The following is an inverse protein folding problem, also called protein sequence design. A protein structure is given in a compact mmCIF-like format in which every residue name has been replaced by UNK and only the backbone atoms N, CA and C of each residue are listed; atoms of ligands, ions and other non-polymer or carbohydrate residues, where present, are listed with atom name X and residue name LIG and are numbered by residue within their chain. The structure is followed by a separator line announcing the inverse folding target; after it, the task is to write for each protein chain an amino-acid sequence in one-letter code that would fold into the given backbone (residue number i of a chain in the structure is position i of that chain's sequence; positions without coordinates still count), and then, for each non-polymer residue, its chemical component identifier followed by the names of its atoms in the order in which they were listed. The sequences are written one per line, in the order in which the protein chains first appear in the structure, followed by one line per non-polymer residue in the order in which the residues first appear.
data_IF_751225998467
#
_entry.id   IF_751225998467
#
_cell.length_a   1.000
_cell.length_b   1.000
_cell.length_c   1.000
_cell.angle_alpha   90.00
_cell.angle_beta   90.00
_cell.angle_gamma   90.00
#
_symmetry.space_group_name_H-M   'P 1'
#
loop_
_entity.id
_entity.type
_entity.pdbx_description
1 polymer ?
#
# COMPACT_ATOMS: atom_id res chain seq x y z
N UNK A 1 -7.36 -19.10 2.18
CA UNK A 1 -5.35 -18.60 2.08
C UNK A 1 -4.62 -19.34 3.26
N UNK A 2 -3.51 -20.25 2.82
CA UNK A 2 -2.41 -20.66 3.98
C UNK A 2 -1.50 -19.04 3.90
N UNK A 3 -1.81 -19.00 5.40
CA UNK A 3 -0.75 -17.89 6.01
C UNK A 3 0.15 -18.56 7.04
N UNK A 4 1.47 -17.86 7.21
CA UNK A 4 2.19 -18.29 7.84
C UNK A 4 1.90 -17.98 9.79
N UNK A 5 3.00 -18.29 10.38
CA UNK A 5 2.87 -18.14 11.69
C UNK A 5 3.04 -16.79 12.48
N UNK A 6 2.61 -15.55 13.02
CA UNK A 6 2.96 -14.47 13.54
C UNK A 6 2.32 -14.35 15.32
N UNK A 7 3.04 -13.63 15.89
CA UNK A 7 2.85 -13.27 16.85
C UNK A 7 3.06 -12.13 17.37
N UNK A 8 1.82 -11.51 18.13
CA UNK A 8 1.75 -10.15 18.88
C UNK A 8 2.76 -9.85 19.83
N UNK A 9 3.43 -10.91 20.11
CA UNK A 9 4.25 -10.90 20.96
C UNK A 9 5.82 -10.59 20.24
N UNK A 10 5.90 -10.30 19.28
CA UNK A 10 7.18 -10.28 18.83
C UNK A 10 7.32 -8.69 18.32
N UNK A 11 6.24 -7.91 18.36
CA UNK A 11 6.22 -6.41 17.82
C UNK A 11 6.23 -5.82 19.29
N UNK A 12 6.60 -6.58 20.46
CA UNK A 12 6.57 -5.71 21.63
C UNK A 12 7.40 -4.32 21.71
N UNK A 13 8.95 -4.96 21.18
CA UNK A 13 10.25 -4.23 20.93
C UNK A 13 9.96 -2.95 20.21
N UNK A 14 8.72 -3.33 19.33
CA UNK A 14 8.88 -2.21 17.97
C UNK A 14 7.57 -1.17 18.28
N UNK A 15 6.54 -1.57 19.13
CA UNK A 15 5.13 -1.14 19.50
C UNK A 15 5.34 -0.31 21.11
N UNK A 16 5.59 -1.05 21.21
CA UNK A 16 5.39 -0.69 23.06
C UNK A 16 4.79 -1.47 23.85
N UNK A 17 5.24 -1.75 25.04
CA UNK A 17 4.16 -2.85 25.93
C UNK A 17 2.70 -2.41 26.03
N UNK A 18 2.17 -1.24 26.19
CA UNK A 18 0.87 -0.44 25.95
C UNK A 18 -0.08 -0.87 24.48
N UNK A 19 0.49 -0.82 23.75
CA UNK A 19 -0.26 -1.06 22.66
C UNK A 19 -0.83 -2.83 22.45
N UNK A 20 0.35 -3.33 22.85
CA UNK A 20 -0.05 -4.73 22.79
C UNK A 20 -0.69 -5.01 23.69
N UNK A 21 -1.00 -4.55 25.29
CA UNK A 21 -1.62 -4.69 26.08
C UNK A 21 -3.45 -4.32 25.87
N UNK A 22 -3.27 -3.12 25.11
CA UNK A 22 -4.80 -2.64 24.65
C UNK A 22 -5.17 -3.66 23.35
N UNK A 23 -4.87 -4.23 22.59
CA UNK A 23 -4.80 -5.02 21.33
C UNK A 23 -5.79 -6.21 22.49
N UNK A 24 -4.63 -6.84 23.41
CA UNK A 24 -5.26 -7.94 23.70
C UNK A 24 -6.44 -7.93 24.75
N UNK A 25 -6.58 -6.69 25.58
CA UNK A 25 -7.94 -6.33 26.14
C UNK A 25 -9.21 -5.98 25.03
N UNK A 26 -8.65 -5.45 24.41
CA UNK A 26 -10.01 -5.45 22.88
C UNK A 26 -9.83 -6.82 22.58
N UNK A 27 -9.28 -7.89 22.00
CA UNK A 27 -9.89 -8.74 21.43
C UNK A 27 -9.62 -10.10 22.68
N UNK A 28 -10.06 -9.59 24.08
CA UNK A 28 -11.05 -10.47 24.84
C UNK A 28 -12.13 -11.09 24.92
N UNK A 29 -13.02 -10.07 24.50
CA UNK A 29 -14.67 -10.12 24.57
C UNK A 29 -14.79 -10.98 22.82
N UNK A 30 -13.73 -11.16 21.97
CA UNK A 30 -13.80 -11.46 20.72
C UNK A 30 -13.30 -12.74 20.58
N UNK A 31 -12.69 -13.54 21.68
CA UNK A 31 -12.40 -15.07 21.24
C UNK A 31 -13.10 -15.67 20.51
N UNK A 32 -12.75 -16.54 20.20
CA UNK A 32 -13.50 -17.67 19.47
C UNK A 32 -14.56 -17.36 18.02
N UNK A 33 -14.66 -15.55 17.94
CA UNK A 33 -15.28 -15.48 16.52
C UNK A 33 -14.66 -15.27 15.51
N UNK A 34 -15.75 -15.73 14.71
CA UNK A 34 -15.27 -16.56 13.32
C UNK A 34 -15.16 -15.04 11.98
N UNK A 35 -14.06 -14.74 11.58
CA UNK A 35 -13.94 -13.72 11.01
C UNK A 35 -14.06 -14.15 9.35
N UNK A 36 -13.65 -13.93 8.49
CA UNK A 36 -13.38 -14.10 7.06
C UNK A 36 -13.46 -12.39 6.22
N UNK A 37 -12.30 -12.52 5.78
CA UNK A 37 -12.00 -11.44 4.58
C UNK A 37 -12.22 -12.49 3.26
N UNK A 38 -12.29 -11.55 2.71
CA UNK A 38 -12.67 -11.72 0.74
C UNK A 38 -12.14 -10.79 0.08
N UNK A 39 -11.38 -11.75 -0.70
CA UNK A 39 -10.32 -10.81 -1.52
C UNK A 39 -9.90 -10.90 -3.21
N UNK A 40 -10.24 -10.38 -4.15
CA UNK A 40 -9.79 -10.72 -5.69
C UNK A 40 -8.85 -12.06 -5.75
N UNK A 41 -7.95 -11.18 -5.10
CA UNK A 41 -6.07 -12.20 -5.58
C UNK A 41 -5.50 -12.43 -4.05
N UNK A 42 -5.10 -13.35 -4.07
CA UNK A 42 -3.87 -13.86 -3.37
C UNK A 42 -2.05 -12.94 -2.95
N UNK A 43 -1.77 -12.45 -4.35
CA UNK A 43 -0.20 -12.22 -4.65
C UNK A 43 -0.52 -10.92 -5.08
N UNK A 44 0.60 -9.99 -5.71
CA UNK A 44 0.39 -8.94 -6.18
C UNK A 44 0.15 -7.35 -5.74
N UNK A 45 -0.45 -7.20 -4.47
CA UNK A 45 -0.84 -6.28 -4.58
C UNK A 45 -0.45 -5.49 -2.67
N UNK A 46 -0.51 -4.63 -2.30
CA UNK A 46 -0.91 -4.30 -0.98
C UNK A 46 -1.86 -5.09 -0.09
N UNK A 47 -2.78 -5.47 -0.74
CA UNK A 47 -4.05 -5.80 0.18
C UNK A 47 -3.56 -7.24 0.30
N UNK A 48 -3.23 -8.17 -0.57
CA UNK A 48 -2.45 -9.31 0.15
C UNK A 48 -1.45 -9.20 1.15
N UNK A 49 -0.13 -8.62 0.63
CA UNK A 49 0.44 -8.03 2.13
C UNK A 49 -0.06 -7.70 3.10
N UNK A 50 -0.73 -7.21 3.27
CA UNK A 50 -1.40 -6.63 4.38
C UNK A 50 -2.22 -8.06 5.18
N UNK A 51 -2.88 -8.69 4.09
CA UNK A 51 -3.95 -9.97 4.78
C UNK A 51 -3.29 -11.05 5.34
N UNK A 52 -1.57 -11.06 4.76
CA UNK A 52 -0.48 -12.06 4.98
C UNK A 52 0.40 -11.84 6.73
N UNK A 53 -0.24 -10.92 7.29
CA UNK A 53 0.52 -10.03 8.34
C UNK A 53 -0.96 -10.12 9.60
N UNK A 54 -1.93 -9.48 8.54
CA UNK A 54 -3.07 -9.29 9.95
C UNK A 54 -3.91 -10.35 10.23
N UNK A 55 -3.77 -10.88 9.48
CA UNK A 55 -4.35 -12.91 9.09
C UNK A 55 -4.09 -13.86 10.45
N UNK A 56 -2.69 -13.79 10.39
CA UNK A 56 -2.22 -14.64 11.75
C UNK A 56 -2.10 -14.04 12.99
N UNK A 57 -2.29 -12.15 13.00
CA UNK A 57 -2.44 -11.71 13.98
C UNK A 57 -3.17 -11.78 14.65
N UNK A 58 -4.77 -12.22 14.20
CA UNK A 58 -5.89 -12.17 14.24
C UNK A 58 -6.34 -13.12 15.24
N UNK A 59 -5.55 -14.41 14.22
CA UNK A 59 -5.03 -15.41 14.81
C UNK A 59 -4.90 -15.73 16.28
N UNK A 60 -3.45 -15.04 16.70
CA UNK A 60 -2.86 -15.36 17.79
C UNK A 60 -3.54 -14.32 19.14
N UNK A 61 -4.29 -13.64 18.97
CA UNK A 61 -5.18 -12.91 19.54
C UNK A 61 -6.24 -14.08 20.12
N UNK A 62 -6.30 -14.94 19.13
CA UNK A 62 -7.80 -15.73 19.98
C UNK A 62 -9.04 -15.82 18.83
N UNK A 63 -9.02 -15.31 17.63
CA UNK A 63 -10.21 -14.89 16.25
C UNK A 63 -9.86 -16.09 15.08
N UNK A 64 -11.01 -16.91 15.48
CA UNK A 64 -11.23 -17.82 14.25
C UNK A 64 -10.86 -17.07 12.64
N UNK A 65 -9.54 -16.96 12.27
CA UNK A 65 -9.94 -15.57 11.22
C UNK A 65 -9.41 -16.95 10.04
N UNK A 66 -10.41 -16.39 8.77
CA UNK A 66 -9.83 -17.05 7.88
C UNK A 66 -9.73 -15.86 6.59
N UNK A 67 -8.90 -16.35 5.27
CA UNK A 67 -8.79 -15.26 4.13
C UNK A 67 -9.23 -16.22 2.69
N UNK A 68 -10.53 -15.40 2.35
CA UNK A 68 -11.04 -16.42 1.24
C UNK A 68 -11.00 -15.71 -0.31
N UNK A 69 -10.14 -15.87 -1.24
CA UNK A 69 -9.93 -15.11 -2.43
C UNK A 69 -11.15 -15.97 -3.19
N UNK A 70 -11.85 -14.55 -3.81
CA UNK A 70 -13.05 -14.90 -4.57
C UNK A 70 -12.18 -15.81 -6.14
N UNK A 71 -13.33 -16.78 -6.59
CA UNK A 71 -13.07 -17.16 -8.12
C UNK A 71 -13.06 -16.02 -9.17
N UNK A 72 -12.33 -15.86 -10.17
CA UNK A 72 -12.74 -15.65 -11.24
C UNK A 72 -11.94 -15.96 -12.44
N UNK A 73 -12.20 -15.69 -13.68
CA UNK A 73 -11.31 -15.96 -14.97
C UNK A 73 -10.67 -14.92 -15.54
N UNK A 74 -10.27 -14.79 -16.77
CA UNK A 74 -9.57 -13.55 -17.46
C UNK A 74 -10.48 -12.45 -17.73
N UNK A 75 -12.12 -12.94 -18.25
CA UNK A 75 -13.17 -12.31 -18.34
C UNK A 75 -13.25 -11.08 -17.32
N UNK A 76 -13.01 -11.83 -16.54
CA UNK A 76 -13.73 -11.36 -14.64
C UNK A 76 -12.72 -10.12 -14.31
N UNK A 77 -11.09 -10.51 -14.54
CA UNK A 77 -10.13 -10.03 -14.15
C UNK A 77 -10.18 -8.27 -15.33
N UNK A 78 -10.66 -9.05 -16.49
CA UNK A 78 -9.99 -7.76 -17.06
C UNK A 78 -11.22 -6.49 -17.06
N UNK A 79 -12.32 -7.20 -16.75
CA UNK A 79 -13.42 -6.21 -16.59
C UNK A 79 -13.17 -5.30 -14.82
N UNK A 80 -12.74 -5.96 -13.88
CA UNK A 80 -12.36 -5.15 -12.81
C UNK A 80 -11.40 -4.71 -12.70
N UNK A 81 -10.61 -4.86 -13.48
CA UNK A 81 -9.02 -4.02 -13.57
C UNK A 81 -10.01 -2.52 -14.14
N UNK A 82 -10.64 -2.35 -15.44
CA UNK A 82 -11.10 -1.87 -16.06
C UNK A 82 -12.02 -0.79 -15.09
N UNK A 83 -12.67 -1.64 -13.86
CA UNK A 83 -13.65 -0.86 -13.05
C UNK A 83 -12.34 -0.04 -12.17
N UNK A 84 -11.44 -0.84 -11.57
CA UNK A 84 -10.55 -0.59 -10.81
C UNK A 84 -9.94 1.00 -11.52
N UNK A 85 -9.04 0.83 -12.54
CA UNK A 85 -8.93 2.35 -13.50
C UNK A 85 -9.76 3.60 -13.51
N UNK A 86 -11.21 3.19 -13.72
CA UNK A 86 -12.10 4.18 -13.95
C UNK A 86 -13.22 4.77 -12.60
N UNK A 87 -12.52 3.76 -11.61
CA UNK A 87 -12.87 4.41 -10.09
C UNK A 87 -11.50 5.55 -9.90
N UNK A 88 -10.51 4.96 -10.14
CA UNK A 88 -9.59 5.84 -10.02
C UNK A 88 -9.54 7.26 -10.81
N UNK A 89 -10.44 7.33 -11.49
CA UNK A 89 -10.62 8.58 -12.64
C UNK A 89 -10.03 8.48 -13.61
N UNK A 90 -9.50 7.04 -14.44
CA UNK A 90 -9.15 6.72 -15.80
C UNK A 90 -10.39 7.36 -16.92
N UNK A 91 -10.28 7.83 -18.27
CA UNK A 91 -11.54 8.40 -18.60
C UNK A 91 -12.39 7.09 -19.56
N UNK A 92 -12.28 5.54 -18.46
CA UNK A 92 -13.11 4.21 -19.23
C UNK A 92 -13.91 4.20 -18.59
N UNK A 93 -15.03 3.37 -19.57
CA UNK A 93 -15.86 3.08 -18.78
C UNK A 93 -16.22 1.38 -19.25
N UNK A 94 -16.92 1.03 -18.33
CA UNK A 94 -17.42 -0.75 -18.42
C UNK A 94 -18.70 -0.60 -19.62
N UNK A 95 -18.60 -1.85 -20.42
CA UNK A 95 -20.04 -1.92 -21.00
C UNK A 95 -21.10 -2.57 -20.34
N UNK A 96 -22.37 -3.14 -20.54
CA UNK A 96 -23.13 -4.12 -20.16
C UNK A 96 -22.51 -5.39 -19.78
N UNK A 97 -21.88 -6.14 -21.34
CA UNK A 97 -21.72 -7.24 -20.62
C UNK A 97 -20.49 -7.81 -19.63
N UNK A 98 -19.46 -6.15 -19.68
CA UNK A 98 -18.29 -6.41 -18.54
C UNK A 98 -19.37 -6.11 -17.54
N UNK A 99 -20.50 -5.51 -16.93
CA UNK A 99 -21.01 -5.50 -15.56
C UNK A 99 -22.00 -7.03 -15.86
N UNK A 100 -22.12 -7.42 -16.50
CA UNK A 100 -22.96 -8.65 -16.41
C UNK A 100 -21.64 -9.22 -16.04
N UNK A 101 -20.52 -9.70 -16.75
CA UNK A 101 -20.21 -10.44 -16.38
C UNK A 101 -19.24 -10.49 -14.83
N UNK A 102 -19.03 -9.48 -14.14
CA UNK A 102 -18.73 -8.67 -12.60
C UNK A 102 -19.84 -9.64 -11.77
N UNK A 103 -21.57 -8.90 -11.97
CA UNK A 103 -22.61 -9.38 -11.23
C UNK A 103 -22.30 -11.26 -11.20
N UNK A 104 -22.27 -11.99 -12.62
CA UNK A 104 -22.46 -13.25 -12.29
C UNK A 104 -21.12 -13.94 -11.43
N UNK A 105 -20.09 -13.75 -11.89
CA UNK A 105 -19.00 -13.74 -10.43
C UNK A 105 -19.23 -13.77 -9.29
N UNK A 106 -19.88 -12.65 -8.93
CA UNK A 106 -20.24 -12.36 -7.36
C UNK A 106 -21.19 -13.27 -7.18
N UNK A 107 -22.37 -13.60 -8.22
CA UNK A 107 -23.49 -14.60 -8.04
C UNK A 107 -22.75 -15.95 -7.56
N UNK A 108 -21.71 -16.71 -8.43
CA UNK A 108 -21.13 -17.25 -7.96
C UNK A 108 -19.94 -17.35 -7.01
N UNK A 109 -19.31 -16.70 -6.50
CA UNK A 109 -18.63 -16.75 -5.32
C UNK A 109 -19.74 -16.85 -4.12
N UNK A 110 -20.67 -15.76 -4.22
CA UNK A 110 -22.00 -16.13 -3.16
C UNK A 110 -22.60 -17.53 -3.11
N UNK A 111 -22.77 -17.99 -4.17
CA UNK A 111 -23.27 -19.08 -3.53
C UNK A 111 -22.20 -20.42 -2.59
N UNK A 112 -20.98 -20.28 -2.99
CA UNK A 112 -19.49 -21.25 -2.75
C UNK A 112 -19.19 -20.68 -1.01
N UNK A 113 -19.90 -19.23 -0.56
CA UNK A 113 -19.43 -18.71 0.55
C UNK A 113 -20.14 -19.88 1.70
N UNK A 114 -19.08 -20.06 2.73
CA UNK A 114 -20.23 -20.63 3.86
C UNK A 114 -20.70 -19.32 5.03
N UNK A 115 -21.76 -20.35 5.54
CA UNK A 115 -22.24 -19.40 6.35
C UNK A 115 -21.60 -19.02 7.95
N UNK A 116 -22.66 -18.70 8.72
CA UNK A 116 -22.10 -18.60 9.96
C UNK A 116 -20.80 -17.50 10.48
N UNK A 117 -20.49 -16.93 9.58
CA UNK A 117 -19.54 -16.18 10.44
C UNK A 117 -20.07 -14.93 11.09
N UNK A 118 -19.36 -14.73 11.96
CA UNK A 118 -19.50 -13.34 13.05
C UNK A 118 -19.09 -12.02 12.11
N UNK A 119 -18.46 -12.02 11.24
CA UNK A 119 -18.33 -10.95 10.61
C UNK A 119 -17.46 -11.50 9.25
N UNK A 120 -17.58 -10.61 7.70
CA UNK A 120 -17.30 -10.62 6.70
C UNK A 120 -16.90 -9.75 6.35
N UNK A 121 -15.24 -9.44 6.00
CA UNK A 121 -14.87 -8.06 5.16
C UNK A 121 -14.77 -8.62 4.06
N UNK A 122 -15.20 -7.40 3.27
CA UNK A 122 -15.02 -7.45 1.52
C UNK A 122 -13.87 -6.35 1.52
N UNK A 123 -13.12 -6.84 0.43
CA UNK A 123 -12.14 -5.85 -0.17
C UNK A 123 -11.81 -5.55 -1.41
N UNK A 124 -12.24 -4.11 -1.48
CA UNK A 124 -12.75 -3.49 -2.59
C UNK A 124 -13.41 -3.93 -3.44
N UNK A 125 -13.81 -3.26 -4.48
CA UNK A 125 -15.17 -3.38 -5.99
C UNK A 125 -15.17 -5.06 -6.39
N UNK A 126 -14.16 -6.13 -6.25
CA UNK A 126 -14.16 -6.98 -7.13
C UNK A 126 -15.37 -7.83 -6.38
N UNK A 127 -14.97 -7.98 -4.61
CA UNK A 127 -16.30 -8.80 -4.37
C UNK A 127 -17.68 -8.56 -3.66
N UNK A 128 -17.98 -6.77 -4.42
CA UNK A 128 -18.43 -6.13 -3.70
C UNK A 128 -20.19 -6.01 -3.39
N UNK A 129 -20.92 -7.22 -4.18
CA UNK A 129 -22.26 -7.41 -4.68
C UNK A 129 -22.11 -8.64 -3.17
N UNK A 130 -21.26 -9.38 -2.46
CA UNK A 130 -21.12 -10.19 -1.61
C UNK A 130 -22.67 -10.06 -0.53
N UNK A 131 -22.55 -8.71 -0.06
CA UNK A 131 -23.54 -8.27 0.98
C UNK A 131 -25.09 -8.61 0.43
N UNK A 132 -25.29 -7.90 -0.09
CA UNK A 132 -26.81 -7.89 -1.22
C UNK A 132 -26.84 -9.22 -1.79
N UNK A 133 -25.97 -9.89 -2.18
CA UNK A 133 -26.78 -11.66 -2.41
C UNK A 133 -26.82 -12.09 -1.65
N UNK A 134 -26.31 -12.30 -0.20
CA UNK A 134 -25.97 -13.15 0.99
C UNK A 134 -25.88 -12.64 2.18
N UNK A 135 -26.79 -11.79 2.49
CA UNK A 135 -26.43 -11.14 3.97
C UNK A 135 -26.80 -12.21 5.33
N UNK A 136 -26.95 -13.12 5.19
CA UNK A 136 -27.50 -14.10 6.22
C UNK A 136 -26.56 -14.53 6.45
N UNK A 137 -25.36 -14.93 5.40
CA UNK A 137 -24.41 -15.79 5.74
C UNK A 137 -23.27 -15.24 6.48
N UNK A 138 -23.62 -13.89 6.84
CA UNK A 138 -22.39 -13.33 8.46
C UNK A 138 -23.56 -12.54 9.23
N UNK A 139 -23.15 -12.46 10.64
CA UNK A 139 -23.98 -11.23 11.88
C UNK A 139 -23.48 -9.93 10.82
N UNK A 140 -22.15 -9.54 10.76
CA UNK A 140 -22.12 -8.37 10.57
C UNK A 140 -20.88 -8.59 9.27
N UNK A 141 -21.17 -7.02 8.56
CA UNK A 141 -20.57 -7.13 7.09
C UNK A 141 -20.06 -5.69 7.58
N UNK A 142 -18.79 -5.93 6.58
CA UNK A 142 -16.89 -4.74 6.42
C UNK A 142 -17.03 -4.25 5.17
N UNK A 143 -17.40 -3.52 4.45
CA UNK A 143 -16.48 -3.32 3.13
C UNK A 143 -15.63 -2.34 3.31
N UNK A 144 -14.27 -2.68 2.77
CA UNK A 144 -12.82 -2.50 3.47
C UNK A 144 -11.99 -1.70 1.40
N UNK A 145 -12.57 -0.46 0.67
CA UNK A 145 -11.99 0.33 -0.30
C UNK A 145 -10.62 0.33 0.05
N UNK A 146 -9.61 -0.12 -1.09
CA UNK A 146 -8.12 0.02 -1.33
C UNK A 146 -8.02 0.97 -1.92
N UNK A 147 -8.31 1.51 -2.81
CA UNK A 147 -8.42 2.59 -3.84
C UNK A 147 -8.82 4.11 -3.46
N UNK A 148 -7.94 4.94 -4.61
CA UNK A 148 -8.46 6.41 -4.25
C UNK A 148 -10.14 6.28 -5.08
N UNK A 149 -10.61 7.18 -4.62
CA UNK A 149 -12.45 6.98 -4.68
C UNK A 149 -12.15 9.07 -4.56
N UNK A 150 -11.40 9.76 -4.77
CA UNK A 150 -11.55 10.90 -4.53
C UNK A 150 -11.95 11.21 -5.86
N UNK A 151 -12.22 11.36 -6.85
CA UNK A 151 -12.28 11.21 -8.38
C UNK A 151 -12.85 10.51 -9.08
N UNK A 152 -13.62 9.44 -8.68
CA UNK A 152 -14.16 8.29 -9.75
C UNK A 152 -14.45 9.05 -10.62
N UNK A 153 -14.74 7.83 -11.99
CA UNK A 153 -15.70 7.88 -13.02
C UNK A 153 -16.99 8.09 -12.45
N UNK A 154 -18.06 9.16 -12.72
CA UNK A 154 -19.44 9.38 -12.20
C UNK A 154 -19.81 8.33 -12.58
N UNK A 155 -19.84 7.60 -14.11
CA UNK A 155 -20.74 6.67 -14.31
C UNK A 155 -20.79 5.10 -13.71
N UNK A 156 -19.33 4.74 -13.61
CA UNK A 156 -18.82 3.72 -13.09
C UNK A 156 -19.21 3.43 -11.52
N UNK A 157 -19.03 4.52 -10.57
CA UNK A 157 -19.10 5.07 -9.42
C UNK A 157 -20.43 4.59 -8.82
N UNK A 158 -21.36 5.53 -9.93
CA UNK A 158 -23.43 5.23 -9.98
C UNK A 158 -23.62 4.13 -9.99
N UNK A 159 -23.07 3.05 -10.84
CA UNK A 159 -23.28 2.14 -10.77
C UNK A 159 -23.05 1.05 -9.92
N UNK A 160 -21.50 1.12 -9.18
CA UNK A 160 -21.25 0.61 -8.46
C UNK A 160 -21.93 0.56 -6.72
N UNK A 161 -22.53 2.07 -6.78
CA UNK A 161 -22.92 2.53 -5.40
C UNK A 161 -23.66 1.86 -4.94
N UNK A 162 -25.27 1.23 -5.69
CA UNK A 162 -25.95 0.43 -4.83
C UNK A 162 -25.48 -1.02 -4.16
N UNK A 163 -24.12 -1.50 -4.51
CA UNK A 163 -24.03 -2.88 -3.91
C UNK A 163 -22.98 -2.35 -2.68
N UNK A 164 -22.63 -0.82 -2.86
CA UNK A 164 -21.47 -0.72 -1.53
C UNK A 164 -22.08 0.24 -0.38
N UNK A 165 -23.28 0.86 -0.56
CA UNK A 165 -23.95 1.90 0.22
C UNK A 165 -24.45 1.30 1.45
N UNK A 166 -25.41 0.37 1.58
CA UNK A 166 -25.86 -0.14 2.48
C UNK A 166 -25.35 -1.27 3.47
N UNK A 167 -23.75 -1.13 3.06
CA UNK A 167 -23.05 -2.55 4.18
C UNK A 167 -22.90 -1.72 5.44
N UNK A 168 -23.45 -2.35 6.28
CA UNK A 168 -23.38 -1.67 7.60
C UNK A 168 -22.24 -0.94 8.13
N UNK A 169 -21.08 -1.40 8.18
CA UNK A 169 -19.41 -0.72 8.27
C UNK A 169 -18.97 -1.10 6.94
N UNK A 170 -18.42 0.46 6.68
CA UNK A 170 -17.09 1.05 5.39
C UNK A 170 -15.71 1.23 6.07
N UNK A 171 -14.97 0.69 5.33
CA UNK A 171 -13.68 1.50 5.89
C UNK A 171 -12.91 2.22 5.08
N UNK A 172 -12.44 3.43 4.18
CA UNK A 172 -11.49 3.75 3.95
C UNK A 172 -10.21 4.45 4.32
N UNK A 173 -8.94 4.71 3.41
CA UNK A 173 -7.48 5.29 4.09
C UNK A 173 -7.93 6.49 4.36
N UNK A 174 -9.04 7.38 3.84
CA UNK A 174 -8.85 9.06 4.13
C UNK A 174 -10.39 9.02 3.94
N UNK A 175 -10.78 10.29 4.84
CA UNK A 175 -12.28 10.68 4.56
C UNK A 175 -12.72 11.34 2.85
N UNK A 176 -11.65 11.74 2.51
CA UNK A 176 -11.90 12.29 0.61
C UNK A 176 -12.15 10.90 -0.35
N UNK A 177 -11.66 9.86 -0.17
CA UNK A 177 -12.02 8.78 -0.61
C UNK A 177 -13.57 8.01 -0.84
N UNK A 178 -14.17 8.67 0.44
CA UNK A 178 -15.75 8.51 0.67
C UNK A 178 -16.73 8.95 -0.31
N UNK A 179 -17.37 7.75 -1.02
CA UNK A 179 -17.91 8.36 -1.91
C UNK A 179 -19.40 9.04 -1.58
N UNK A 180 -19.92 10.11 -2.01
CA UNK A 180 -21.63 10.29 -1.53
C UNK A 180 -22.40 9.52 -1.65
N UNK A 181 -23.55 9.54 -0.80
CA UNK A 181 -24.60 7.95 -0.67
C UNK A 181 -24.19 7.07 0.08
N UNK A 182 -23.39 6.64 0.91
CA UNK A 182 -23.05 5.81 1.61
C UNK A 182 -24.33 6.01 3.13
N UNK A 183 -24.59 4.58 3.49
CA UNK A 183 -25.79 4.85 4.48
C UNK A 183 -25.37 4.35 5.78
N UNK A 184 -24.49 3.18 5.25
CA UNK A 184 -24.00 2.73 6.59
C UNK A 184 -22.51 3.45 7.57
N UNK A 185 -22.02 2.75 8.80
CA UNK A 185 -21.47 3.68 9.02
C UNK A 185 -19.92 3.82 8.67
N UNK A 186 -19.33 4.92 8.14
CA UNK A 186 -17.92 4.91 7.41
C UNK A 186 -17.11 5.65 8.72
N UNK A 187 -15.76 4.28 7.94
CA UNK A 187 -14.44 4.37 9.53
C UNK A 187 -13.68 5.21 8.24
N UNK A 188 -12.30 5.78 9.28
CA UNK A 188 -11.40 6.22 8.59
C UNK A 188 -9.95 4.88 9.11
N UNK A 189 -9.48 4.30 8.03
CA UNK A 189 -8.15 3.68 8.85
C UNK A 189 -7.56 3.29 7.64
N UNK A 190 -6.28 4.07 8.31
CA UNK A 190 -5.50 3.98 6.90
C UNK A 190 -4.73 2.61 7.24
N UNK A 191 -4.10 1.99 6.25
CA UNK A 191 -3.06 1.02 5.95
C UNK A 191 -1.66 0.72 6.65
N UNK A 192 -1.29 0.17 7.03
CA UNK A 192 -0.22 0.03 7.74
C UNK A 192 1.00 -1.31 7.33
N UNK A 193 2.19 -1.05 6.94
CA UNK A 193 3.17 -1.99 6.96
C UNK A 193 3.41 -2.71 8.03
N UNK A 194 3.87 -4.36 7.65
CA UNK A 194 5.13 -5.26 8.72
C UNK A 194 6.37 -4.95 9.11
N UNK A 195 6.83 -4.12 9.97
CA UNK A 195 8.00 -4.21 10.35
C UNK A 195 9.16 -5.41 10.23
N UNK A 196 8.18 -6.49 10.30
CA UNK A 196 9.25 -7.86 10.32
C UNK A 196 8.95 -8.59 9.38
N UNK A 197 8.83 -8.24 8.18
CA UNK A 197 8.88 -8.37 7.04
C UNK A 197 10.89 -8.31 6.28
N UNK A 198 10.69 -9.33 5.26
CA UNK A 198 11.98 -9.10 4.53
C UNK A 198 12.28 -7.59 4.14
N UNK A 199 11.44 -7.19 3.59
CA UNK A 199 11.37 -6.00 3.23
C UNK A 199 11.59 -4.82 4.21
N UNK A 200 11.04 -4.47 5.56
CA UNK A 200 11.24 -3.99 6.41
C UNK A 200 11.50 -4.52 7.58
N UNK A 201 12.19 -5.40 8.35
CA UNK A 201 12.64 -5.87 8.79
C UNK A 201 14.22 -4.75 8.89
N UNK A 202 15.07 -4.40 10.46
CA UNK A 202 16.48 -3.82 10.51
C UNK A 202 17.33 -4.81 9.59
N UNK A 203 18.11 -3.37 8.78
CA UNK A 203 19.58 -4.40 8.52
C UNK A 203 20.69 -3.45 9.17
N UNK A 204 21.44 -3.89 9.39
CA UNK A 204 22.96 -3.22 9.48
C UNK A 204 23.15 -2.56 7.90
N UNK A 205 23.88 -1.30 8.40
CA UNK A 205 24.49 -1.00 7.24
C UNK A 205 25.37 -1.16 6.30
N UNK A 206 26.22 -2.26 7.49
CA UNK A 206 27.42 -2.69 6.50
C UNK A 206 26.21 -3.88 5.51
N UNK A 207 24.91 -4.42 5.95
CA UNK A 207 24.91 -5.44 5.21
C UNK A 207 23.95 -4.76 4.27
N UNK A 208 23.26 -3.53 3.98
CA UNK A 208 22.33 -2.49 3.29
C UNK A 208 23.63 -2.19 2.14
N UNK A 209 24.89 -1.71 2.53
CA UNK A 209 25.94 -1.18 1.57
C UNK A 209 26.33 -2.78 0.73
N UNK A 210 26.47 -3.58 1.15
CA UNK A 210 26.94 -4.83 0.88
C UNK A 210 25.99 -5.59 -0.35
N UNK A 211 24.32 -5.35 -0.04
CA UNK A 211 23.60 -5.50 -0.80
C UNK A 211 23.29 -4.55 -2.31
N UNK A 212 23.48 -3.48 -2.07
CA UNK A 212 23.49 -2.34 -3.31
C UNK A 212 24.35 -2.15 -4.10
N UNK A 213 25.86 -2.58 -3.61
CA UNK A 213 27.54 -2.92 -3.73
C UNK A 213 27.08 -3.97 -5.30
N UNK A 214 25.92 -4.91 -4.62
CA UNK A 214 26.11 -6.44 -5.97
C UNK A 214 25.72 -5.35 -7.46
N UNK A 215 24.70 -4.31 -6.81
CA UNK A 215 23.60 -3.97 -8.41
C UNK A 215 24.47 -2.85 -9.07
N UNK A 216 26.20 -2.48 -8.45
CA UNK A 216 26.90 -1.38 -9.02
C UNK A 216 26.90 0.05 -8.51
N UNK A 217 26.40 -0.34 -6.96
CA UNK A 217 26.08 1.01 -6.67
C UNK A 217 27.44 1.69 -6.02
N UNK A 218 27.92 2.95 -6.15
CA UNK A 218 29.27 3.09 -5.72
C UNK A 218 29.16 3.67 -4.47
N UNK A 219 29.71 3.13 -3.26
CA UNK A 219 29.31 3.06 -2.01
C UNK A 219 29.57 4.24 -1.21
N UNK A 220 30.74 5.29 -1.51
CA UNK A 220 31.58 6.39 -1.00
C UNK A 220 30.81 7.22 -1.87
N UNK A 221 29.73 7.46 -2.58
CA UNK A 221 28.76 8.45 -3.71
C UNK A 221 27.38 8.52 -2.82
N UNK A 222 26.54 9.70 -2.63
CA UNK A 222 25.52 10.16 -2.86
C UNK A 222 24.18 9.08 -3.79
N UNK A 223 23.58 8.78 -2.61
CA UNK A 223 22.44 7.86 -3.54
C UNK A 223 20.67 8.53 -3.48
N UNK A 224 19.94 8.94 -4.57
CA UNK A 224 18.83 9.32 -4.54
C UNK A 224 18.20 7.65 -5.15
N UNK A 225 16.75 7.51 -4.30
CA UNK A 225 16.00 6.31 -4.77
C UNK A 225 15.13 6.28 -4.85
N UNK A 226 14.17 5.69 -6.09
CA UNK A 226 12.64 5.49 -5.63
C UNK A 226 12.59 4.03 -5.98
N UNK A 227 11.45 3.73 -5.11
CA UNK A 227 11.35 1.85 -5.49
C UNK A 227 9.49 2.64 -5.19
N UNK A 228 9.55 1.86 -7.22
CA UNK A 228 7.81 1.74 -6.98
C UNK A 228 7.81 1.13 -8.52
N UNK A 229 6.64 0.57 -8.73
CA UNK A 229 6.50 0.07 -10.27
C UNK A 229 6.74 1.03 -11.46
N UNK A 230 7.03 0.47 -12.45
CA UNK A 230 6.79 2.00 -13.63
C UNK A 230 5.52 1.38 -14.42
N UNK A 231 5.43 3.09 -13.65
CA UNK A 231 3.63 3.48 -14.39
C UNK A 231 3.85 5.22 -14.31
N UNK A 232 2.91 5.77 -15.05
CA UNK A 232 2.65 7.07 -15.33
C UNK A 232 2.95 7.64 -14.01
N UNK A 233 1.88 6.99 -13.12
CA UNK A 233 1.38 7.77 -11.57
C UNK A 233 2.22 7.97 -10.74
N UNK A 234 3.71 7.07 -10.91
CA UNK A 234 4.70 7.14 -10.06
C UNK A 234 5.69 7.73 -10.46
N UNK A 235 5.85 8.53 -11.68
CA UNK A 235 6.36 9.45 -12.55
C UNK A 235 7.71 9.83 -12.36
N UNK A 236 8.41 8.59 -12.55
CA UNK A 236 9.75 8.06 -12.76
C UNK A 236 10.44 9.13 -13.42
N UNK A 237 10.08 9.19 -14.73
CA UNK A 237 11.17 10.08 -15.46
C UNK A 237 10.95 11.97 -14.84
N UNK A 238 9.86 12.14 -14.20
CA UNK A 238 10.72 13.03 -13.49
C UNK A 238 11.03 13.23 -11.88
N UNK A 239 11.31 12.28 -12.03
CA UNK A 239 12.28 11.57 -10.76
C UNK A 239 13.89 11.77 -11.42
N UNK A 240 14.10 11.32 -12.65
CA UNK A 240 15.08 11.79 -13.47
C UNK A 240 15.51 13.05 -13.66
N UNK A 241 14.57 13.46 -14.01
CA UNK A 241 15.03 14.98 -14.31
C UNK A 241 15.41 15.89 -13.07
N UNK A 242 14.63 15.78 -11.75
CA UNK A 242 15.05 16.32 -10.99
C UNK A 242 16.68 15.86 -10.60
N UNK A 243 17.20 14.26 -10.43
CA UNK A 243 18.15 13.87 -10.59
C UNK A 243 19.51 14.62 -11.91
N UNK A 244 19.11 14.95 -12.49
CA UNK A 244 19.66 15.71 -13.25
C UNK A 244 20.17 16.76 -12.85
N UNK A 245 18.98 17.89 -12.72
CA UNK A 245 19.03 19.05 -11.96
C UNK A 245 19.88 19.23 -10.68
N UNK A 246 19.69 18.50 -9.94
CA UNK A 246 20.73 17.84 -8.93
C UNK A 246 22.35 17.59 -8.63
N UNK A 247 22.23 16.67 -10.05
CA UNK A 247 23.66 16.42 -10.20
C UNK A 247 24.41 17.96 -11.28
N UNK A 248 23.68 18.83 -11.53
CA UNK A 248 24.26 19.91 -11.97
C UNK A 248 25.51 20.63 -11.04
N UNK A 249 25.05 20.56 -9.47
CA UNK A 249 25.42 20.66 -8.70
C UNK A 249 26.33 19.95 -7.92
N UNK A 250 25.76 19.02 -7.76
CA UNK A 250 26.50 17.62 -7.23
C UNK A 250 26.71 16.47 -8.01
N UNK A 251 27.64 16.57 -8.74
CA UNK A 251 27.86 15.11 -9.58
C UNK A 251 28.56 14.10 -9.06
N UNK A 252 28.67 13.67 -8.26
CA UNK A 252 28.70 12.33 -7.74
C UNK A 252 27.06 11.92 -7.33
N UNK A 253 26.29 12.15 -7.72
CA UNK A 253 25.07 11.84 -7.16
C UNK A 253 24.56 10.79 -7.95
N UNK A 254 24.12 10.10 -7.46
CA UNK A 254 23.81 8.49 -7.91
C UNK A 254 22.20 8.22 -8.04
N UNK A 255 21.17 7.41 -8.92
CA UNK A 255 19.66 7.71 -8.52
C UNK A 255 19.44 6.11 -8.81
N UNK A 256 18.92 5.46 -8.28
CA UNK A 256 18.13 3.99 -8.39
C UNK A 256 16.77 4.13 -8.48
N UNK A 257 16.54 3.52 -9.67
CA UNK A 257 15.04 3.28 -9.48
C UNK A 257 14.61 1.53 -9.52
N UNK A 258 14.05 1.50 -8.56
CA UNK A 258 14.00 -0.14 -7.87
C UNK A 258 12.17 -0.26 -7.80
N UNK A 259 11.96 -1.34 -8.63
CA UNK A 259 10.76 -1.84 -9.18
C UNK A 259 10.49 -3.20 -9.37
N UNK A 260 9.38 -3.58 -9.48
CA UNK A 260 8.57 -4.98 -9.83
C UNK A 260 7.73 -4.58 -11.57
N UNK A 261 7.93 -5.33 -11.81
CA UNK A 261 7.86 -5.97 -13.14
C UNK A 261 6.48 -7.00 -13.73
N UNK A 262 5.44 -7.08 -14.03
CA UNK A 262 4.64 -8.02 -14.09
C UNK A 262 4.55 -8.94 -15.33
N UNK A 263 4.84 -10.27 -15.61
CA UNK A 263 5.29 -10.45 -17.06
C UNK A 263 4.07 -10.44 -18.08
N UNK A 264 2.92 -10.24 -17.24
CA UNK A 264 1.24 -10.21 -18.46
C UNK A 264 1.19 -8.63 -18.04
N UNK A 265 1.74 -7.33 -18.07
CA UNK A 265 1.93 -6.14 -17.94
C UNK A 265 2.24 -5.09 -19.00
N UNK A 266 1.72 -5.20 -20.06
CA UNK A 266 2.01 -4.62 -21.33
C UNK A 266 3.14 -2.96 -21.04
N UNK A 267 1.68 -2.50 -20.47
CA UNK A 267 1.52 -1.03 -20.03
C UNK A 267 2.94 -1.01 -19.43
N UNK A 268 3.35 -1.63 -18.17
CA UNK A 268 4.16 -1.51 -17.18
C UNK A 268 5.64 -1.61 -17.94
N UNK A 269 5.28 -2.74 -19.44
CA UNK A 269 6.72 -2.82 -19.97
C UNK A 269 7.04 -1.80 -21.10
N UNK A 270 6.21 -1.25 -21.55
CA UNK A 270 5.95 0.21 -22.80
C UNK A 270 6.59 1.14 -21.38
N UNK A 271 5.93 1.23 -20.04
CA UNK A 271 7.14 2.66 -19.84
C UNK A 271 7.84 2.33 -18.74
N UNK A 272 8.69 1.42 -18.49
CA UNK A 272 9.96 0.71 -18.23
C UNK A 272 10.56 1.28 -19.53
N UNK A 273 10.62 0.89 -20.86
CA UNK A 273 11.60 1.23 -21.51
C UNK A 273 11.62 2.61 -21.91
N UNK A 274 10.20 3.39 -21.82
CA UNK A 274 10.78 4.27 -21.83
C UNK A 274 11.27 5.37 -20.70
N UNK A 275 11.17 4.71 -19.62
CA UNK A 275 11.97 4.85 -18.35
C UNK A 275 13.65 5.11 -18.92
N UNK A 276 13.97 3.90 -19.56
CA UNK A 276 15.26 3.62 -19.69
C UNK A 276 15.92 4.33 -20.87
N UNK A 277 14.91 4.61 -21.96
CA UNK A 277 14.99 5.76 -22.81
C UNK A 277 15.40 6.94 -22.17
N UNK A 278 14.81 7.35 -21.29
CA UNK A 278 14.60 8.86 -20.96
C UNK A 278 16.17 9.10 -20.07
N UNK A 279 16.17 7.97 -19.32
CA UNK A 279 18.17 7.66 -18.68
C UNK A 279 18.72 8.20 -19.47
N UNK A 280 19.08 7.74 -20.93
CA UNK A 280 19.78 8.15 -22.38
C UNK A 280 21.36 7.70 -22.00
N UNK A 281 21.34 6.65 -21.11
CA UNK A 281 22.60 5.82 -21.06
C UNK A 281 23.62 6.44 -20.17
N UNK A 282 22.92 7.19 -19.06
CA UNK A 282 23.77 7.51 -17.96
C UNK A 282 24.29 7.06 -17.15
N UNK A 283 25.54 6.55 -16.87
CA UNK A 283 25.83 5.43 -15.96
C UNK A 283 25.48 5.33 -14.65
N UNK A 284 25.43 6.92 -14.18
CA UNK A 284 24.97 7.33 -12.35
C UNK A 284 23.58 6.77 -12.14
N UNK A 285 22.48 6.55 -13.20
CA UNK A 285 21.29 6.11 -13.23
C UNK A 285 20.93 4.60 -13.19
N UNK A 286 21.22 3.75 -11.91
CA UNK A 286 20.59 2.51 -11.86
C UNK A 286 19.24 1.66 -11.56
N UNK A 287 18.81 1.90 -13.13
CA UNK A 287 17.18 1.02 -13.16
C UNK A 287 17.09 -0.89 -13.18
N UNK A 288 16.20 -1.09 -12.33
CA UNK A 288 16.44 -2.44 -11.56
C UNK A 288 14.95 -3.00 -11.60
N UNK A 289 14.80 -3.95 -11.44
CA UNK A 289 13.66 -4.74 -11.14
C UNK A 289 14.22 -6.42 -10.37
N UNK A 290 12.81 -6.86 -10.73
CA UNK A 290 12.78 -8.38 -9.84
C UNK A 290 13.22 -9.28 -11.36
N UNK A 291 13.24 -9.13 -12.63
CA UNK A 291 14.37 -9.50 -13.62
C UNK A 291 15.85 -9.48 -13.34
N UNK A 292 15.96 -8.46 -12.69
CA UNK A 292 17.77 -8.24 -12.46
C UNK A 292 17.52 -9.15 -11.04
N UNK A 293 16.99 -9.99 -10.47
CA UNK A 293 17.07 -10.62 -9.17
C UNK A 293 16.73 -9.71 -7.84
N UNK A 294 16.13 -8.45 -7.86
CA UNK A 294 15.50 -7.37 -6.62
C UNK A 294 14.67 -8.28 -6.39
N UNK A 295 14.81 -8.88 -4.97
CA UNK A 295 13.63 -8.94 -4.14
C UNK A 295 13.34 -8.22 -2.92
N UNK A 296 12.37 -8.60 -2.15
CA UNK A 296 12.10 -8.13 -0.89
C UNK A 296 13.46 -7.68 0.12
N UNK A 297 14.56 -8.10 0.01
CA UNK A 297 15.48 -7.84 0.96
C UNK A 297 16.51 -6.91 0.05
N UNK A 298 16.45 -6.54 -1.53
CA UNK A 298 16.86 -5.59 -2.08
C UNK A 298 16.12 -4.93 -1.78
N UNK A 299 14.95 -4.40 -1.89
CA UNK A 299 14.19 -3.27 -1.88
C UNK A 299 14.28 -2.56 -0.49
N UNK A 300 14.66 -3.57 0.59
CA UNK A 300 15.08 -3.36 1.99
C UNK A 300 16.34 -1.95 1.87
N UNK A 301 17.50 -2.89 1.23
CA UNK A 301 18.84 -2.83 1.53
C UNK A 301 18.87 -1.15 0.70
N UNK A 302 18.47 -0.87 -0.84
CA UNK A 302 18.11 0.17 -1.50
C UNK A 302 17.56 1.09 -0.17
N UNK A 303 16.51 0.51 -0.04
CA UNK A 303 15.70 2.18 1.20
C UNK A 303 16.34 2.03 2.42
N UNK A 304 17.30 1.11 2.64
CA UNK A 304 18.13 1.48 4.01
C UNK A 304 19.36 2.36 3.62
N UNK A 305 19.77 2.51 2.58
CA UNK A 305 21.21 2.67 1.99
C UNK A 305 21.62 4.37 1.71
N UNK A 306 20.36 4.92 0.95
CA UNK A 306 19.83 5.31 0.17
C UNK A 306 19.58 6.81 1.04
N UNK A 307 20.69 7.98 0.28
CA UNK A 307 20.90 9.26 0.96
C UNK A 307 19.32 10.06 1.30
N UNK A 308 18.38 10.13 0.19
CA UNK A 308 17.38 10.32 0.18
C UNK A 308 16.14 9.76 -0.58
N UNK A 309 15.25 9.02 -0.42
CA UNK A 309 14.17 8.33 -0.91
C UNK A 309 13.07 9.33 -1.05
N UNK A 310 12.65 9.27 -2.51
CA UNK A 310 11.45 10.07 -3.50
C UNK A 310 10.34 8.83 -3.87
N UNK A 311 8.92 9.39 -3.57
CA UNK A 311 7.75 8.70 -4.38
C UNK A 311 7.10 10.18 -4.91
N UNK A 312 7.73 10.58 -5.67
CA UNK A 312 7.06 11.95 -6.50
C UNK A 312 6.27 11.59 -7.70
N UNK A 313 5.02 10.76 -6.38
CA UNK A 313 3.55 10.14 -7.36
C UNK A 313 3.15 11.74 -7.67
N UNK A 314 2.53 11.67 -8.84
CA UNK A 314 1.18 12.27 -9.41
C UNK A 314 -0.04 11.95 -9.15
N UNK A 315 -0.24 10.78 -8.57
CA UNK A 315 -1.33 10.11 -8.31
C UNK A 315 -0.94 8.96 -7.65
N UNK A 316 -1.54 8.28 -6.17
CA UNK A 316 -1.17 7.82 -5.22
C UNK A 316 -2.45 7.29 -4.37
N UNK A 317 -3.22 5.83 -4.17
CA UNK A 317 -4.16 5.77 -2.98
C UNK A 317 -3.04 5.54 -1.86
N UNK A 318 -2.70 5.04 -1.00
CA UNK A 318 -1.87 5.14 0.21
C UNK A 318 -0.64 5.54 -0.20
N UNK A 319 0.34 4.09 -1.23
CA UNK A 319 1.70 3.99 -1.20
C UNK A 319 1.44 3.47 0.13
N UNK A 320 1.93 2.15 0.11
CA UNK A 320 2.98 1.97 1.48
C UNK A 320 4.15 1.22 1.37
N UNK A 321 4.86 1.44 0.02
CA UNK A 321 6.07 2.11 0.02
C UNK A 321 6.62 3.81 0.21
N UNK A 322 5.46 4.46 1.18
CA UNK A 322 6.32 5.47 1.69
C UNK A 322 6.34 5.35 2.88
N UNK A 323 5.19 4.86 3.50
CA UNK A 323 5.95 3.92 4.79
C UNK A 323 7.13 3.12 5.55
N UNK A 324 7.36 2.29 4.12
CA UNK A 324 7.87 1.71 4.00
C UNK A 324 9.79 1.99 4.07
N UNK A 325 9.44 3.43 3.34
CA UNK A 325 10.69 4.28 3.15
C UNK A 325 11.10 5.03 4.20
N UNK A 326 10.00 5.58 5.02
CA UNK A 326 10.12 6.49 5.80
C UNK A 326 10.63 5.42 7.18
N UNK A 327 9.87 4.08 7.57
CA UNK A 327 10.32 3.33 8.23
C UNK A 327 12.07 3.25 8.31
N UNK A 328 12.45 3.22 7.30
CA UNK A 328 14.70 3.30 7.49
C UNK A 328 14.89 4.10 8.06
N UNK A 329 14.08 5.43 8.76
CA UNK A 329 14.47 6.40 9.06
C UNK A 329 15.58 6.91 7.93
N UNK A 330 15.40 6.84 7.14
CA UNK A 330 15.85 8.22 6.08
C UNK A 330 14.93 9.16 5.59
N UNK A 331 15.76 10.45 5.39
CA UNK A 331 14.91 11.58 5.03
C UNK A 331 13.90 11.05 3.55
N UNK A 332 13.15 11.87 3.33
CA UNK A 332 11.44 11.00 2.02
C UNK A 332 11.03 12.47 1.75
N UNK A 333 11.27 11.97 0.28
CA UNK A 333 10.29 13.25 -0.59
C UNK A 333 9.39 12.80 -1.15
N UNK A 334 7.93 13.10 -0.45
CA UNK A 334 6.98 12.46 -1.36
C UNK A 334 6.10 13.61 -2.28
N UNK A 335 5.32 13.28 -3.51
CA UNK A 335 4.31 14.10 -3.89
C UNK A 335 3.14 14.44 -2.82
N UNK A 336 2.56 15.52 -2.91
CA UNK A 336 2.10 15.97 -2.57
C UNK A 336 0.11 15.97 -3.04
N UNK A 337 0.04 14.34 -3.24
CA UNK A 337 -1.01 14.16 -3.80
C UNK A 337 -1.40 12.56 -2.79
N UNK A 338 -2.94 12.51 -2.73
CA UNK A 338 -3.45 10.52 -2.26
C UNK A 338 -3.36 10.69 -1.07
N UNK A 339 -2.53 9.38 -0.21
CA UNK A 339 -2.40 9.34 0.94
C UNK A 339 -1.17 9.41 1.44
N UNK A 340 -0.24 10.32 0.73
CA UNK A 340 1.14 10.22 0.85
C UNK A 340 1.14 11.29 2.27
N UNK A 341 0.28 12.77 1.95
CA UNK A 341 0.43 13.51 3.07
C UNK A 341 0.14 13.18 4.32
N UNK A 342 -0.79 11.62 4.52
CA UNK A 342 -1.38 11.09 5.91
C UNK A 342 0.28 10.91 6.51
N UNK A 343 1.20 10.21 5.44
CA UNK A 343 2.20 9.94 5.90
C UNK A 343 3.40 10.45 5.86
N UNK A 344 3.78 11.94 5.81
CA UNK A 344 4.45 12.55 5.23
C UNK A 344 4.24 14.42 5.75
N UNK A 345 4.65 14.82 7.58
CA UNK A 345 4.68 16.08 7.64
C UNK A 345 5.36 17.01 7.14
N UNK A 346 5.41 17.46 6.09
CA UNK A 346 5.91 18.90 5.59
C UNK A 346 7.15 19.57 6.12
N UNK A 347 7.99 19.38 6.00
CA UNK A 347 9.39 19.85 6.67
C UNK A 347 9.56 19.06 8.05
N UNK A 348 8.62 18.78 8.44
CA UNK A 348 8.45 18.00 10.28
C UNK A 348 9.28 16.50 9.56
N UNK A 349 8.50 15.53 9.01
CA UNK A 349 9.22 14.42 9.17
C UNK A 349 9.57 13.81 7.63
N UNK A 350 9.23 14.71 6.79
CA UNK A 350 9.79 14.88 5.08
C UNK A 350 9.34 15.82 4.62
N UNK A 351 9.70 15.95 3.29
CA UNK A 351 9.12 16.98 2.46
C UNK A 351 7.83 16.65 1.37
N UNK A 352 6.88 17.32 0.97
CA UNK A 352 6.00 17.22 -0.04
C UNK A 352 6.02 18.06 -0.96
N UNK A 353 6.27 17.54 -2.34
CA UNK A 353 6.38 18.03 -3.71
C UNK A 353 5.50 18.09 -4.60
N UNK A 354 4.97 19.36 -5.68
CA UNK A 354 4.14 19.27 -6.30
C UNK A 354 4.75 19.39 -8.04
N UNK A 355 6.23 20.01 -7.96
CA UNK A 355 6.67 19.96 -9.24
C UNK A 355 7.92 18.79 -8.96
N UNK A 356 8.91 18.70 -10.25
CA UNK A 356 9.78 18.49 -10.53
C UNK A 356 11.09 19.39 -9.62
N UNK A 357 11.15 20.41 -10.05
CA UNK A 357 12.02 21.48 -9.67
C UNK A 357 11.89 21.55 -8.06
N UNK A 358 10.76 21.43 -7.32
CA UNK A 358 10.57 21.16 -5.86
C UNK A 358 11.32 20.13 -5.61
N UNK A 359 11.39 18.63 -6.22
CA UNK A 359 11.87 17.78 -5.67
C UNK A 359 13.44 17.76 -6.02
N UNK A 360 14.11 18.47 -7.10
CA UNK A 360 15.38 18.44 -6.94
C UNK A 360 15.64 19.60 -5.82
N UNK A 361 15.28 20.79 -5.62
CA UNK A 361 15.76 21.80 -4.83
C UNK A 361 15.29 20.89 -2.96
N UNK A 362 14.71 19.56 -2.68
CA UNK A 362 14.51 19.40 -1.22
C UNK A 362 15.34 18.45 -1.84
N UNK A 363 15.87 17.74 -2.65
CA UNK A 363 16.90 16.43 -2.77
C UNK A 363 17.69 17.42 -2.62
N UNK A 364 18.53 18.28 -3.12
CA UNK A 364 19.63 19.12 -2.85
C UNK A 364 19.66 19.28 -1.42
N UNK A 365 19.17 20.27 -1.15
CA UNK A 365 18.98 20.72 0.49
C UNK A 365 19.67 19.39 1.60
N UNK A 366 18.23 18.46 1.01
CA UNK A 366 19.02 17.07 1.90
C UNK A 366 20.03 16.29 2.08
N UNK A 367 20.70 16.51 0.37
CA UNK A 367 22.05 16.12 0.38
C UNK A 367 23.56 17.03 0.92
N UNK A 368 23.10 18.41 0.91
CA UNK A 368 24.25 19.01 1.62
C UNK A 368 23.61 19.46 3.09
N UNK A 369 22.71 18.92 3.66
CA UNK A 369 22.71 19.21 5.05
C UNK A 369 22.20 17.61 5.63
N UNK A 370 23.27 16.31 5.75
CA UNK A 370 22.99 15.54 6.61
C UNK A 370 22.19 15.39 7.37
N UNK A 371 22.71 16.82 8.58
CA UNK A 371 22.19 16.56 9.92
C UNK A 371 20.68 16.85 9.58
N UNK A 372 20.06 17.79 8.81
CA UNK A 372 18.48 17.66 8.39
C UNK A 372 18.06 16.43 7.77
N UNK A 373 18.56 15.65 6.87
CA UNK A 373 18.27 14.57 6.74
C UNK A 373 18.01 13.28 7.37
N UNK A 374 19.03 13.17 8.33
CA UNK A 374 19.50 12.33 10.02
C UNK A 374 17.74 13.11 10.23
N UNK A 375 17.65 14.32 11.07
CA UNK A 375 16.34 14.75 12.05
C UNK A 375 15.29 14.59 11.18
N UNK A 376 14.98 14.70 9.29
CA UNK A 376 13.45 14.07 9.03
C UNK A 376 13.25 12.67 8.99
N UNK A 377 14.06 12.07 8.88
CA UNK A 377 14.34 10.85 8.74
C UNK A 377 13.65 10.07 10.00
N UNK A 378 14.68 10.55 11.34
CA UNK A 378 14.44 9.92 12.77
C UNK A 378 12.61 10.11 13.21
N UNK A 379 12.43 12.00 12.59
CA UNK A 379 10.92 12.07 13.25
C UNK A 379 10.38 11.10 12.43
N UNK A 380 10.47 11.35 10.77
CA UNK A 380 9.49 10.05 10.02
C UNK A 380 9.26 8.63 10.72
N UNK A 381 9.85 8.38 10.74
CA UNK A 381 10.16 6.54 11.45
C UNK A 381 9.48 6.51 12.80
N UNK A 382 9.83 8.00 13.92
CA UNK A 382 8.50 7.80 14.67
C UNK A 382 7.20 8.15 14.39
N UNK A 383 6.75 8.66 13.50
CA UNK A 383 5.64 9.11 12.55
C UNK A 383 4.75 7.73 12.22
N UNK A 384 5.71 7.02 11.21
CA UNK A 384 5.73 5.86 11.20
C UNK A 384 5.14 4.92 12.22
N UNK A 385 5.86 4.75 13.09
CA UNK A 385 5.89 3.80 14.28
C UNK A 385 4.44 4.04 14.69
N UNK A 386 3.92 4.99 15.31
CA UNK A 386 2.88 5.60 15.77
C UNK A 386 1.97 5.19 14.88
N UNK A 387 1.54 5.57 14.10
CA UNK A 387 0.60 5.39 12.92
C UNK A 387 0.41 4.48 11.86
N UNK A 388 1.88 3.66 11.12
CA UNK A 388 1.25 3.33 10.34
C UNK A 388 1.95 1.94 10.20
N UNK A 389 1.78 1.06 11.68
CA UNK A 389 2.41 -0.56 11.89
C UNK A 389 1.24 -0.89 12.11
N UNK A 390 1.30 -2.42 11.72
CA UNK A 390 0.39 -3.61 11.91
C UNK A 390 -0.09 -3.87 13.23
N UNK A 391 0.27 -3.70 14.01
CA UNK A 391 -0.31 -3.67 15.62
C UNK A 391 -1.15 -2.79 16.04
N UNK A 392 -1.09 -1.58 15.33
CA UNK A 392 -2.32 -0.52 15.76
C UNK A 392 -3.35 -0.69 14.47
N UNK A 393 -3.22 -1.32 13.18
CA UNK A 393 -4.40 -1.84 12.00
C UNK A 393 -4.78 -2.79 12.77
N UNK A 394 -4.57 -3.68 13.93
CA UNK A 394 -5.09 -4.81 14.18
C UNK A 394 -5.66 -4.46 15.07
N UNK A 395 -5.40 -3.45 16.02
CA UNK A 395 -6.48 -3.10 17.01
C UNK A 395 -7.29 -1.88 16.85
N UNK A 396 -7.17 -1.05 15.58
CA UNK A 396 -8.43 -0.59 14.76
C UNK A 396 -9.57 -1.17 14.35
N UNK A 397 -9.21 -2.79 13.62
CA UNK A 397 -9.79 -3.61 13.41
C UNK A 397 -10.58 -4.04 14.65
N UNK A 398 -10.11 -4.73 15.36
CA UNK A 398 -11.09 -5.15 16.92
C UNK A 398 -11.66 -3.91 17.30
N UNK A 399 -11.97 -2.79 17.68
CA UNK A 399 -12.78 -1.75 17.85
C UNK A 399 -13.27 -2.16 17.10
N UNK A 400 -13.74 -2.08 15.59
CA UNK A 400 -14.98 -2.20 14.73
C UNK A 400 -15.26 -3.41 15.07
N UNK A 401 -15.07 -4.67 15.58
CA UNK A 401 -15.42 -6.42 15.53
C UNK A 401 -16.05 -5.87 16.63
N UNK A 402 -15.71 -4.90 17.83
CA UNK A 402 -16.61 -4.87 19.35
C UNK A 402 -18.05 -4.25 19.04
N UNK A 403 -17.46 -2.81 17.91
CA UNK A 403 -18.99 -2.19 17.80
C UNK A 403 -19.76 -2.89 16.91
N UNK A 404 -19.68 -3.41 16.07
CA UNK A 404 -20.44 -4.71 15.55
C UNK A 404 -21.25 -6.01 16.31
N UNK A 405 -20.27 -6.26 17.35
CA UNK A 405 -20.90 -6.78 18.32
C UNK A 405 -21.75 -6.51 19.47
N UNK A 406 -21.73 -5.30 19.16
CA UNK A 406 -22.79 -4.67 19.85
C UNK A 406 -24.08 -3.93 19.28
N UNK A 407 -24.22 -4.16 18.38
CA UNK A 407 -25.72 -3.39 17.76
C UNK A 407 -26.15 -4.10 17.11
#
# INVERSE_FOLDING_TARGET
MAVGHKTLADYTHICGRDLIAEIRELAEPLKGSRIVHISATAFGGGVSEILYTLVPLMRDVGLECEWQVIYGREEFFNATKLMHNALQGAAVDLDEEQWDTWRQYNEMNARELSAGWDVCLVHDPQPAALFGLVPEKAKGWVWRCHIDLSTPNPHTIAQLLPYIADYPESLFHMREYVPAGMNGTVNVVPPAIDPLTPKNMALSPEDAAFVCGQFGIDLDRPLMCQVSRFDPWKDPLGVIDAYRTVKESLPEVQLALVGSMASDDPEGWDFFNATIAHADGDPDIHILNNFNNVGAIEVNAFQSHSDVLIQKSTREGFGLTVSEAIWKARPFIGGNVGGIPLQVEDGVTGFLVSSTEQCAERAYEILEDPALGKSLGKRGKEHVRANFLTPRYLRDYLRIFSELRES
#
